data_IF_150839540246
#
_entry.id   IF_150839540246
#
_cell.length_a   1.000
_cell.length_b   1.000
_cell.length_c   1.000
_cell.angle_alpha   90.00
_cell.angle_beta   90.00
_cell.angle_gamma   90.00
#
_symmetry.space_group_name_H-M   'P 1'
#
loop_
_entity.id
_entity.type
_entity.pdbx_description
1 polymer ?
#
# COMPACT_ATOMS: atom_id res chain seq x y z
N UNK A 1 11.74 25.56 5.00
CA UNK A 1 11.57 23.74 5.80
C UNK A 1 11.95 23.04 4.45
N UNK A 2 13.43 22.29 5.04
CA UNK A 2 13.77 21.65 3.40
C UNK A 2 13.14 19.89 3.83
N UNK A 3 12.41 19.81 2.90
CA UNK A 3 12.05 18.10 3.11
C UNK A 3 12.86 17.63 2.68
N UNK A 4 14.41 17.19 2.87
CA UNK A 4 15.52 16.43 2.24
C UNK A 4 15.97 15.43 3.08
N UNK A 5 15.44 14.24 2.98
CA UNK A 5 15.66 13.16 3.10
C UNK A 5 14.57 11.93 3.29
N UNK A 6 15.13 11.06 2.35
CA UNK A 6 14.34 9.98 2.41
C UNK A 6 14.51 9.06 3.62
N UNK A 7 13.19 9.07 4.74
CA UNK A 7 13.02 8.85 5.73
C UNK A 7 11.98 7.95 5.43
N UNK A 8 12.89 6.20 5.64
CA UNK A 8 12.64 4.92 5.36
C UNK A 8 11.70 4.59 6.30
N UNK A 9 10.55 4.19 6.48
CA UNK A 9 9.89 3.19 7.75
C UNK A 9 10.66 1.97 7.83
N UNK A 10 10.71 1.62 9.03
CA UNK A 10 11.25 0.13 9.60
C UNK A 10 10.18 -0.49 9.01
N UNK A 11 10.18 -1.27 8.49
CA UNK A 11 9.55 -1.99 7.34
C UNK A 11 9.82 -3.76 8.08
N UNK A 12 10.28 -3.91 9.05
CA UNK A 12 11.21 -5.08 9.81
C UNK A 12 11.90 -6.17 8.79
N UNK A 13 11.80 -7.73 9.05
CA UNK A 13 12.56 -8.35 7.89
C UNK A 13 11.90 -8.18 6.69
N UNK A 14 11.13 -7.63 6.39
CA UNK A 14 10.40 -8.13 5.30
C UNK A 14 10.80 -7.31 3.89
N UNK A 15 12.55 -6.77 4.07
CA UNK A 15 13.10 -6.46 2.84
C UNK A 15 12.14 -5.22 2.58
N UNK A 16 12.44 -4.72 1.00
CA UNK A 16 11.75 -3.72 -0.07
C UNK A 16 11.08 -3.62 -0.27
N UNK A 17 9.89 -2.41 -0.14
CA UNK A 17 9.44 -2.80 -0.74
C UNK A 17 8.92 -1.70 -2.16
N UNK A 18 8.24 -2.14 -3.14
CA UNK A 18 8.22 -1.05 -4.13
C UNK A 18 6.96 -0.63 -5.03
N UNK A 19 6.26 0.43 -5.02
CA UNK A 19 5.30 0.56 -5.40
C UNK A 19 4.73 -0.34 -6.01
N UNK A 20 3.29 -0.42 -6.28
CA UNK A 20 2.78 -0.95 -7.19
C UNK A 20 0.88 -0.42 -7.94
N UNK A 21 0.25 0.04 -8.97
CA UNK A 21 -1.09 0.10 -9.21
C UNK A 21 -0.67 1.66 -9.18
N UNK A 22 -0.34 2.06 -9.04
CA UNK A 22 -0.70 3.70 -9.02
C UNK A 22 0.39 4.22 -8.40
N UNK A 23 1.16 5.30 -9.93
CA UNK A 23 2.23 5.69 -9.99
C UNK A 23 2.36 7.91 -9.57
N UNK A 24 1.23 7.87 -9.38
CA UNK A 24 0.96 9.33 -9.13
C UNK A 24 1.46 9.53 -7.72
N UNK A 25 2.22 10.80 -7.93
CA UNK A 25 2.28 11.45 -6.44
C UNK A 25 1.78 11.20 -4.61
N UNK A 26 0.76 11.48 -5.16
CA UNK A 26 -0.47 11.18 -3.91
C UNK A 26 -0.65 10.02 -3.72
N UNK A 27 -0.87 8.97 -4.70
CA UNK A 27 -0.95 7.19 -4.73
C UNK A 27 -0.17 6.81 -3.56
N UNK A 28 1.00 7.11 -3.38
CA UNK A 28 2.09 6.77 -2.37
C UNK A 28 2.43 7.71 -1.60
N UNK A 29 2.44 7.83 -0.05
CA UNK A 29 3.25 8.57 0.39
C UNK A 29 3.56 7.87 1.84
N UNK A 30 4.65 8.80 2.48
CA UNK A 30 5.62 9.00 4.09
C UNK A 30 4.92 10.11 4.35
N UNK A 31 4.09 9.92 5.57
CA UNK A 31 3.84 11.57 6.05
C UNK A 31 3.66 11.35 7.35
N UNK A 32 3.45 12.17 8.48
CA UNK A 32 3.75 12.64 9.75
C UNK A 32 1.95 11.45 10.44
N UNK A 33 2.41 11.13 11.49
CA UNK A 33 0.89 10.79 12.16
C UNK A 33 0.15 11.86 12.68
N UNK A 34 -0.63 12.39 11.67
CA UNK A 34 -1.81 13.13 12.03
C UNK A 34 -2.75 12.48 13.20
N UNK A 35 -3.05 11.45 13.62
CA UNK A 35 -4.13 10.65 14.30
C UNK A 35 -3.37 11.46 16.21
N UNK A 36 -1.80 11.01 16.32
CA UNK A 36 -1.25 10.73 17.34
C UNK A 36 -0.45 9.60 17.96
N UNK A 37 -1.92 8.39 17.53
CA UNK A 37 -2.14 7.17 17.99
C UNK A 37 -0.92 6.38 17.05
N UNK A 38 -0.51 6.63 16.14
CA UNK A 38 0.41 5.38 15.74
C UNK A 38 1.55 5.35 16.84
N UNK A 39 1.78 4.32 16.66
CA UNK A 39 3.16 3.71 17.23
C UNK A 39 4.77 4.40 16.44
N UNK A 40 4.74 5.11 15.63
CA UNK A 40 5.39 6.00 15.08
C UNK A 40 5.64 7.19 14.69
N UNK A 41 6.15 8.11 14.42
CA UNK A 41 6.53 9.55 13.58
C UNK A 41 5.73 10.16 12.49
N UNK A 42 5.73 8.83 11.59
CA UNK A 42 5.88 8.44 10.33
C UNK A 42 4.83 7.71 10.00
N UNK A 43 3.48 7.93 8.97
CA UNK A 43 2.97 6.71 8.72
C UNK A 43 2.63 6.48 7.26
N UNK A 44 2.45 5.73 6.30
CA UNK A 44 1.89 5.52 4.85
C UNK A 44 0.85 5.99 5.20
N UNK A 45 0.82 6.72 3.71
CA UNK A 45 -0.39 7.04 3.31
C UNK A 45 -1.05 6.74 2.25
N UNK A 46 -2.17 5.70 1.78
CA UNK A 46 -2.77 5.53 0.21
C UNK A 46 -3.43 6.91 0.13
N UNK A 47 -3.50 6.81 -0.96
CA UNK A 47 -4.52 7.61 -1.63
C UNK A 47 -5.06 6.97 -3.37
N UNK A 48 -6.38 6.83 -3.36
CA UNK A 48 -6.82 6.30 -4.35
C UNK A 48 -8.07 7.40 -5.45
N UNK A 49 -7.50 7.74 -6.51
CA UNK A 49 -8.82 9.02 -7.14
C UNK A 49 -9.22 8.06 -8.49
N UNK A 50 -10.85 8.73 -8.21
CA UNK A 50 -10.99 7.80 -9.54
C UNK A 50 -10.53 8.23 -10.35
N UNK A 51 -9.87 7.32 -11.35
CA UNK A 51 -9.27 7.09 -12.79
C UNK A 51 -7.80 7.06 -12.30
N UNK A 52 -7.35 6.88 -11.39
CA UNK A 52 -6.20 6.36 -11.00
C UNK A 52 -5.94 4.56 -11.09
N UNK A 53 -6.19 4.37 -12.74
CA UNK A 53 -5.99 2.76 -13.23
C UNK A 53 -4.84 2.50 -12.97
N UNK A 54 -4.30 1.60 -13.05
CA UNK A 54 -2.78 1.09 -14.00
C UNK A 54 -3.47 -0.09 -14.56
N UNK A 55 -2.42 -0.45 -15.88
CA UNK A 55 -2.98 -1.09 -16.80
C UNK A 55 -1.61 -1.96 -17.38
N UNK A 56 -1.61 -3.21 -18.12
CA UNK A 56 -0.60 -4.19 -18.66
C UNK A 56 -0.91 -5.09 -19.78
N UNK A 57 0.00 -4.93 -20.61
CA UNK A 57 -0.37 -5.94 -22.00
C UNK A 57 -1.77 -6.56 -21.76
N UNK A 58 -2.85 -6.42 -22.28
CA UNK A 58 -4.72 -6.79 -22.30
C UNK A 58 -5.02 -6.74 -20.52
N UNK A 59 -4.86 -6.09 -20.17
CA UNK A 59 -5.29 -5.67 -18.78
C UNK A 59 -5.47 -4.28 -18.43
N UNK A 60 -6.99 -4.18 -17.89
CA UNK A 60 -6.64 -2.33 -17.49
C UNK A 60 -7.62 -2.39 -15.91
N UNK A 61 -7.34 -1.49 -15.02
CA UNK A 61 -7.69 -2.38 -13.80
C UNK A 61 -9.34 -1.18 -14.06
N UNK A 62 -9.39 0.11 -14.33
CA UNK A 62 -10.76 0.75 -14.97
C UNK A 62 -11.55 -0.16 -15.62
N UNK A 63 -11.15 -0.89 -16.79
CA UNK A 63 -12.09 -1.47 -17.60
C UNK A 63 -12.38 -2.79 -16.79
N UNK A 64 -11.70 -3.10 -15.82
CA UNK A 64 -12.00 -4.29 -14.66
C UNK A 64 -13.02 -3.78 -13.57
N UNK A 65 -13.34 -2.46 -13.38
CA UNK A 65 -13.73 -1.79 -11.96
C UNK A 65 -12.78 -1.67 -10.65
N UNK A 66 -11.87 -1.65 -11.09
CA UNK A 66 -10.15 -1.90 -10.41
C UNK A 66 -9.97 -0.57 -10.27
N UNK A 67 -9.02 0.14 -9.00
CA UNK A 67 -8.54 0.86 -9.26
C UNK A 67 -7.56 1.10 -7.29
N UNK A 68 -6.34 1.07 -7.62
CA UNK A 68 -5.92 0.61 -6.40
C UNK A 68 -4.19 1.43 -6.39
N UNK A 69 -3.76 1.09 -5.06
CA UNK A 69 -2.19 1.92 -4.47
C UNK A 69 -1.74 0.51 -3.98
N UNK A 70 -0.51 -0.17 -4.07
CA UNK A 70 -0.36 -1.28 -3.41
C UNK A 70 1.24 -1.10 -3.03
N UNK A 71 1.78 -1.62 -1.89
CA UNK A 71 3.20 -1.30 -1.90
C UNK A 71 3.53 -3.15 -1.34
N UNK A 72 3.45 -3.89 -2.68
CA UNK A 72 4.07 -5.19 -2.15
C UNK A 72 5.48 -5.08 -1.82
N UNK A 73 5.41 -5.96 -1.07
CA UNK A 73 6.96 -6.42 -0.36
C UNK A 73 7.62 -7.60 -1.71
N UNK A 74 9.05 -7.45 -1.34
CA UNK A 74 9.55 -8.70 -2.28
C UNK A 74 9.15 -9.89 -1.63
N UNK A 75 8.45 -11.39 -2.59
CA UNK A 75 7.69 -12.22 -1.92
C UNK A 75 9.24 -13.51 -1.98
N UNK A 76 10.21 -13.20 -1.85
CA UNK A 76 11.08 -14.45 -2.45
C UNK A 76 11.50 -14.97 -0.82
N UNK A 77 11.47 -13.87 -0.40
CA UNK A 77 11.86 -14.14 1.90
C UNK A 77 11.06 -14.85 2.29
N UNK A 78 9.85 -15.04 2.21
CA UNK A 78 8.60 -15.26 2.53
C UNK A 78 8.35 -17.08 2.20
N UNK A 79 8.60 -17.67 1.49
CA UNK A 79 7.67 -19.14 0.70
C UNK A 79 8.61 -20.24 2.12
N UNK A 80 9.35 -19.83 2.98
CA UNK A 80 10.30 -21.43 3.48
C UNK A 80 10.15 -20.86 5.26
N UNK A 81 9.27 -19.85 5.61
CA UNK A 81 9.38 -19.98 7.02
C UNK A 81 7.81 -19.35 7.62
N UNK A 82 7.86 -19.29 8.74
CA UNK A 82 6.57 -18.90 9.08
C UNK A 82 6.84 -17.87 9.72
N UNK A 83 6.15 -16.45 9.62
CA UNK A 83 5.52 -15.00 9.32
C UNK A 83 4.67 -14.35 10.31
N UNK A 84 5.07 -13.70 11.14
CA UNK A 84 4.08 -12.98 11.95
C UNK A 84 3.70 -11.59 11.55
N UNK A 85 2.55 -11.20 10.65
CA UNK A 85 2.57 -9.82 10.41
C UNK A 85 1.38 -9.31 11.64
N UNK A 86 1.52 -7.75 11.50
CA UNK A 86 1.05 -6.56 12.30
C UNK A 86 0.53 -5.55 11.61
N UNK A 87 -0.26 -4.87 11.44
CA UNK A 87 -0.74 -3.73 10.84
C UNK A 87 -1.74 -2.78 11.83
N UNK A 88 -1.41 -1.50 11.31
CA UNK A 88 -2.62 -0.55 12.12
C UNK A 88 -3.36 0.22 10.98
N UNK A 89 -4.23 0.36 11.11
CA UNK A 89 -4.73 1.07 9.40
C UNK A 89 -5.72 2.46 10.64
N UNK A 90 -5.72 3.68 10.12
CA UNK A 90 -6.65 4.83 10.20
C UNK A 90 -7.38 5.59 8.59
N UNK A 91 -8.60 5.25 8.80
CA UNK A 91 -9.81 5.55 8.07
C UNK A 91 -9.94 6.72 8.16
N UNK A 92 -9.80 7.94 7.53
CA UNK A 92 -10.74 9.60 7.56
C UNK A 92 -12.18 9.14 7.82
N UNK A 93 -12.82 9.94 8.55
CA UNK A 93 -14.43 9.93 8.92
C UNK A 93 -14.52 10.40 7.60
N UNK A 94 -14.29 11.21 6.92
CA UNK A 94 -14.98 11.84 5.71
C UNK A 94 -14.58 10.82 4.16
N UNK A 95 -14.24 9.79 4.26
CA UNK A 95 -13.96 8.66 3.62
C UNK A 95 -15.13 8.52 2.85
N UNK A 96 -15.39 8.28 1.12
CA UNK A 96 -16.56 8.36 1.16
C UNK A 96 -16.55 6.28 0.81
N UNK A 97 -18.20 6.14 1.20
CA UNK A 97 -18.29 4.96 0.69
C UNK A 97 -18.55 4.23 -1.25
N UNK A 98 -17.12 4.13 -0.64
CA UNK A 98 -17.48 3.73 -2.62
C UNK A 98 -17.60 1.71 -2.92
N UNK A 99 -18.29 1.43 -3.41
CA UNK A 99 -18.13 0.12 -3.42
C UNK A 99 -17.63 -0.76 -3.35
N UNK A 100 -17.61 -1.81 -2.41
CA UNK A 100 -16.33 -2.56 -2.24
C UNK A 100 -14.96 -2.45 -2.27
N UNK A 101 -14.32 -1.58 -1.46
CA UNK A 101 -12.76 -1.12 -1.45
C UNK A 101 -12.25 -2.78 -0.70
N UNK A 102 -11.60 -3.22 -1.36
CA UNK A 102 -10.45 -4.31 -0.80
C UNK A 102 -9.67 -4.12 -0.06
N UNK A 103 -9.49 -3.88 0.92
CA UNK A 103 -8.27 -3.53 1.68
C UNK A 103 -7.91 -4.71 1.64
N UNK A 104 -6.82 -5.06 0.98
CA UNK A 104 -5.67 -6.48 1.02
C UNK A 104 -4.95 -6.42 2.22
N UNK A 105 -4.71 -6.83 3.60
CA UNK A 105 -3.89 -7.42 4.09
C UNK A 105 -3.16 -8.77 4.02
N UNK A 106 -2.77 -9.10 3.03
CA UNK A 106 -2.05 -10.36 3.32
C UNK A 106 -1.50 -10.53 1.97
N UNK A 107 -0.52 -11.56 2.01
CA UNK A 107 0.72 -11.89 0.81
C UNK A 107 -0.48 -12.65 0.15
N UNK A 108 -0.55 -12.52 -1.52
CA UNK A 108 -1.24 -13.19 -2.48
C UNK A 108 -0.25 -14.31 -2.51
N UNK A 109 -0.44 -15.73 -1.84
CA UNK A 109 -0.11 -16.94 -2.70
C UNK A 109 -0.23 -17.19 -3.82
N UNK A 110 0.76 -17.56 -4.89
CA UNK A 110 0.67 -17.92 -5.66
C UNK A 110 0.50 -19.14 -6.00
N UNK A 111 -0.96 -19.72 -5.62
CA UNK A 111 -1.20 -20.95 -5.98
C UNK A 111 -0.44 -21.53 -7.02
N UNK A 112 0.64 -22.67 -7.00
CA UNK A 112 1.40 -23.42 -8.25
C UNK A 112 -0.11 -24.28 -8.49
N UNK A 113 0.51 -24.22 -10.11
CA UNK A 113 -0.26 -25.24 -11.24
C UNK A 113 -0.21 -26.59 -10.83
#
# INVERSE_FOLDING_TARGET
>A
MELGGCQSLNKGSFGAFKRSFNTKAHGYQTVADLTGTAPTKLVERFEVWPGDCSSFHGWSDCANDREGSELPGDRENDRRRDHWYCWSLYVPVDTPNVRRAQTRGGLRPTLPK
#
